data_IF_890279140767
#
_entry.id   IF_890279140767
#
_cell.length_a   1.000
_cell.length_b   1.000
_cell.length_c   1.000
_cell.angle_alpha   90.00
_cell.angle_beta   90.00
_cell.angle_gamma   90.00
#
_symmetry.space_group_name_H-M   'P 1'
#
loop_
_entity.id
_entity.type
_entity.pdbx_description
1 polymer ?
#
# COMPACT_ATOMS: atom_id res chain seq x y z
N UNK A 1 -0.76 6.61 3.07
CA UNK A 1 -1.43 4.81 3.19
C UNK A 1 -0.43 4.42 1.41
N UNK A 2 -0.63 3.25 1.84
CA UNK A 2 -0.32 2.10 0.56
C UNK A 2 -1.31 1.34 0.46
N UNK A 3 -1.58 0.69 -0.57
CA UNK A 3 -2.79 -0.61 -0.83
C UNK A 3 -1.92 -1.34 -1.81
N UNK A 4 -1.67 -2.77 -2.01
CA UNK A 4 -1.92 -3.43 -2.68
C UNK A 4 -2.35 -4.71 -3.21
N UNK A 5 -3.04 -4.97 -4.46
CA UNK A 5 -4.01 -6.22 -4.68
C UNK A 5 -3.55 -7.33 -4.96
N UNK A 6 -4.10 -8.27 -5.36
CA UNK A 6 -3.23 -9.46 -5.76
C UNK A 6 -2.85 -9.49 -7.40
N UNK A 7 -3.24 -8.43 -7.72
CA UNK A 7 -2.52 -8.53 -9.30
C UNK A 7 -1.72 -7.47 -9.45
N UNK A 8 -1.08 -7.13 -8.57
CA UNK A 8 -0.34 -6.41 -8.90
C UNK A 8 -0.63 -5.07 -8.72
N UNK A 9 -1.73 -4.16 -8.70
CA UNK A 9 -2.15 -2.89 -8.84
C UNK A 9 -1.97 -2.28 -6.96
N UNK A 10 -1.13 -1.22 -7.68
CA UNK A 10 -0.83 -0.42 -6.29
C UNK A 10 -1.55 1.17 -5.98
N UNK A 11 -1.94 1.31 -5.34
CA UNK A 11 -2.41 2.42 -4.97
C UNK A 11 -2.17 3.29 -3.78
N UNK A 12 -1.97 4.71 -3.55
CA UNK A 12 -0.91 4.98 -2.64
C UNK A 12 -1.78 6.88 -2.45
N UNK A 13 -1.29 7.36 -1.52
CA UNK A 13 -1.90 8.63 -1.09
C UNK A 13 -0.93 9.38 0.11
N UNK A 14 -0.06 10.07 -0.04
CA UNK A 14 0.46 10.37 0.90
C UNK A 14 -0.34 11.17 1.78
N UNK A 15 -0.89 10.88 3.01
CA UNK A 15 -1.03 11.70 4.62
C UNK A 15 -0.76 12.83 4.68
N UNK A 16 -1.10 13.85 4.84
CA UNK A 16 -0.92 14.85 5.52
C UNK A 16 -0.63 14.82 7.48
N UNK A 17 -1.49 14.07 8.06
CA UNK A 17 -1.81 13.40 9.39
C UNK A 17 -1.66 11.60 8.92
N UNK A 18 -1.07 11.47 10.35
CA UNK A 18 -1.14 9.59 10.64
C UNK A 18 -2.58 9.78 11.48
N UNK A 19 -3.78 10.10 10.99
CA UNK A 19 -4.71 10.17 11.64
C UNK A 19 -5.80 9.02 11.05
N UNK A 20 -6.65 8.36 11.92
CA UNK A 20 -7.85 7.75 11.73
C UNK A 20 -8.82 7.93 10.25
N UNK A 21 -8.82 9.78 10.44
CA UNK A 21 -9.52 9.91 9.41
C UNK A 21 -9.56 10.02 8.40
N UNK A 22 -8.21 10.60 7.87
CA UNK A 22 -7.16 10.74 6.99
C UNK A 22 -7.21 9.26 6.77
N UNK A 23 -6.57 8.46 7.16
CA UNK A 23 -6.64 7.47 6.27
C UNK A 23 -7.78 6.30 6.07
N UNK A 24 -9.34 6.10 6.95
CA UNK A 24 -9.97 6.00 6.44
C UNK A 24 -11.27 6.72 5.23
N UNK A 25 -10.68 8.32 4.81
CA UNK A 25 -11.17 8.75 3.84
C UNK A 25 -9.97 8.42 2.67
N UNK A 26 -9.00 7.94 2.86
CA UNK A 26 -7.54 7.19 2.03
C UNK A 26 -8.04 6.48 1.31
N UNK A 27 -8.43 5.53 2.09
CA UNK A 27 -9.02 3.84 2.55
C UNK A 27 -10.30 3.62 1.72
N UNK A 28 -11.39 4.00 2.22
CA UNK A 28 -12.11 3.28 1.72
C UNK A 28 -13.19 3.39 0.27
N UNK A 29 -12.88 4.52 -0.36
CA UNK A 29 -12.85 4.79 -1.50
C UNK A 29 -12.28 3.75 -2.66
N UNK A 30 -10.79 3.09 -2.20
CA UNK A 30 -10.21 2.20 -2.21
C UNK A 30 -11.10 0.51 -2.51
N UNK A 31 -11.71 0.66 -1.25
CA UNK A 31 -12.72 -0.81 -1.09
C UNK A 31 -14.29 -0.89 -2.16
N UNK A 32 -14.05 -2.20 -1.86
CA UNK A 32 -14.99 -2.72 -2.74
C UNK A 32 -16.02 -4.15 -2.10
N UNK A 33 -17.22 -4.72 -2.18
CA UNK A 33 -17.82 -5.04 -0.97
C UNK A 33 -17.28 -7.07 -1.47
N UNK A 34 -16.85 -6.99 -2.37
CA UNK A 34 -15.93 -7.93 -2.85
C UNK A 34 -14.19 -8.78 -2.44
N UNK A 35 -14.34 -7.19 -2.27
CA UNK A 35 -12.61 -7.84 -1.50
C UNK A 35 -12.21 -7.89 -0.34
N UNK A 36 -11.17 -8.54 0.07
CA UNK A 36 -10.85 -9.03 1.24
C UNK A 36 -9.44 -7.95 2.15
N UNK A 37 -9.78 -7.17 2.49
CA UNK A 37 -9.10 -6.35 3.34
C UNK A 37 -7.79 -6.94 4.56
N UNK A 38 -6.89 -7.15 4.11
CA UNK A 38 -5.01 -7.61 4.70
C UNK A 38 -4.46 -6.29 5.12
N UNK A 39 -4.57 -6.24 6.29
CA UNK A 39 -4.02 -5.27 7.44
C UNK A 39 -2.99 -5.72 8.71
N UNK A 40 -1.68 -5.20 9.09
CA UNK A 40 -1.42 -5.53 9.99
C UNK A 40 -2.10 -5.13 11.34
N UNK A 41 -1.28 -5.22 12.47
CA UNK A 41 -2.15 -5.28 14.06
C UNK A 41 -2.84 -3.89 14.53
N UNK A 42 -2.67 -2.62 13.54
CA UNK A 42 -3.18 -1.66 13.78
C UNK A 42 -5.22 -1.53 14.00
N UNK A 43 -5.44 -0.92 14.80
CA UNK A 43 -6.59 -0.64 15.33
C UNK A 43 -7.34 0.13 14.68
N UNK A 44 -7.02 1.06 13.69
CA UNK A 44 -7.68 1.95 13.13
C UNK A 44 -8.21 1.26 11.77
N UNK A 45 -8.07 0.43 11.34
CA UNK A 45 -8.46 -0.28 10.31
C UNK A 45 -9.96 -1.38 10.63
N UNK A 46 -9.74 -1.50 11.78
CA UNK A 46 -11.10 -2.19 12.23
C UNK A 46 -12.66 -1.11 12.57
N UNK A 47 -12.14 0.10 12.78
CA UNK A 47 -13.35 0.95 13.07
C UNK A 47 -13.32 1.56 11.77
N UNK A 48 -12.24 1.77 10.68
CA UNK A 48 -12.54 1.98 9.64
C UNK A 48 -13.60 0.87 8.44
N UNK A 49 -13.27 -0.52 8.58
CA UNK A 49 -14.19 -1.73 8.49
C UNK A 49 -15.47 -1.49 8.81
N UNK A 50 -15.81 -1.51 10.44
CA UNK A 50 -17.01 -0.84 10.78
C UNK A 50 -18.18 0.25 10.15
N UNK A 51 -17.60 1.09 9.43
CA UNK A 51 -18.30 2.51 9.00
C UNK A 51 -18.45 2.31 7.53
N UNK A 52 -17.78 1.45 6.75
CA UNK A 52 -18.35 1.24 5.48
C UNK A 52 -19.86 0.99 5.44
N UNK A 53 -20.01 1.51 4.27
CA UNK A 53 -21.90 1.14 4.23
C UNK A 53 -22.07 -0.34 3.63
N UNK A 54 -20.94 -1.16 3.52
CA UNK A 54 -21.31 -2.76 3.42
C UNK A 54 -20.21 -3.30 4.43
N UNK A 55 -20.68 -4.45 3.97
CA UNK A 55 -19.77 -5.25 5.18
C UNK A 55 -18.41 -5.98 3.69
N UNK A 56 -17.71 -6.04 4.67
CA UNK A 56 -15.93 -6.13 4.28
C UNK A 56 -15.45 -7.56 5.18
N UNK A 57 -14.81 -8.62 4.45
CA UNK A 57 -14.08 -8.85 4.96
C UNK A 57 -12.54 -8.71 5.47
N UNK A 58 -12.65 -8.32 7.19
CA UNK A 58 -11.34 -8.01 7.44
C UNK A 58 -10.28 -8.65 7.98
N UNK A 59 -9.27 -9.70 7.16
CA UNK A 59 -7.99 -10.18 8.04
C UNK A 59 -7.19 -9.53 8.77
N UNK A 60 -7.19 -9.32 10.20
CA UNK A 60 -6.22 -9.05 10.51
C UNK A 60 -4.91 -9.93 10.85
N UNK A 61 -3.49 -9.56 10.08
CA UNK A 61 -2.55 -10.42 10.26
C UNK A 61 -1.26 -9.93 11.11
N UNK A 62 -2.23 -10.13 12.62
CA UNK A 62 -1.28 -10.20 13.76
C UNK A 62 0.21 -11.11 14.11
N UNK A 63 1.44 -10.55 14.12
CA UNK A 63 2.47 -12.14 14.48
C UNK A 63 2.22 -12.54 15.86
N UNK A 64 0.92 -12.48 16.38
CA UNK A 64 0.89 -13.34 17.60
C UNK A 64 0.90 -14.91 17.20
N UNK A 65 1.30 -15.64 17.86
CA UNK A 65 1.10 -16.87 17.42
C UNK A 65 1.93 -17.72 15.97
N UNK A 66 3.08 -17.04 15.69
CA UNK A 66 3.79 -17.01 14.61
C UNK A 66 3.07 -17.81 12.93
N UNK A 67 1.04 -17.21 13.45
CA UNK A 67 0.77 -17.24 12.00
C UNK A 67 0.73 -15.86 11.42
N UNK A 68 2.18 -16.05 10.34
CA UNK A 68 1.93 -14.83 9.42
C UNK A 68 1.05 -14.88 8.75
N UNK A 69 0.13 -15.99 8.41
CA UNK A 69 -0.66 -16.31 7.07
C UNK A 69 -1.61 -17.04 7.58
N UNK A 70 -3.17 -16.21 7.29
CA UNK A 70 -4.33 -17.06 7.60
C UNK A 70 -4.60 -17.45 6.01
N UNK A 71 -5.57 -18.90 5.88
CA UNK A 71 -5.51 -19.47 5.54
C UNK A 71 -5.13 -20.01 4.74
N UNK A 72 -3.59 -19.87 4.87
CA UNK A 72 -2.79 -20.51 3.71
C UNK A 72 -2.75 -19.05 2.74
N UNK A 73 -3.96 -18.26 2.64
CA UNK A 73 -3.32 -17.54 1.25
C UNK A 73 -3.94 -15.94 1.98
N UNK A 74 -4.06 -15.82 2.65
CA UNK A 74 -4.08 -14.23 2.82
C UNK A 74 -2.85 -13.58 4.42
N UNK A 75 -2.04 -12.67 3.24
CA UNK A 75 -0.66 -12.46 4.13
C UNK A 75 -0.58 -10.84 3.07
N UNK A 76 0.16 -9.88 4.02
CA UNK A 76 1.07 -8.88 4.05
C UNK A 76 2.33 -8.77 3.35
N UNK A 77 2.72 -9.84 2.98
CA UNK A 77 4.04 -9.79 2.60
C UNK A 77 4.52 -9.18 1.15
N UNK A 78 3.18 -9.64 0.38
CA UNK A 78 3.65 -8.83 -1.07
C UNK A 78 4.18 -7.37 -1.10
N UNK A 79 3.02 -6.51 -0.26
CA UNK A 79 2.68 -4.90 0.07
C UNK A 79 4.07 -4.78 0.91
N UNK A 80 4.30 -6.03 2.10
CA UNK A 80 5.53 -5.42 2.94
C UNK A 80 7.31 -5.20 2.18
N UNK A 81 7.46 -6.18 0.94
CA UNK A 81 8.20 -6.18 0.49
C UNK A 81 8.34 -5.26 -0.91
N UNK A 82 6.87 -4.86 -1.52
CA UNK A 82 6.69 -3.82 -2.14
C UNK A 82 7.51 -2.40 -1.54
N UNK A 83 7.15 -2.46 -0.16
CA UNK A 83 7.41 -0.89 0.28
C UNK A 83 8.91 -1.33 0.70
N UNK A 84 9.45 -2.34 1.28
CA UNK A 84 10.88 -2.24 1.38
C UNK A 84 11.52 -2.02 -0.15
N UNK A 85 11.43 -2.28 -1.15
CA UNK A 85 12.10 -1.94 -2.49
C UNK A 85 11.73 -0.37 -2.30
N UNK A 86 10.65 0.00 -2.23
CA UNK A 86 10.71 1.05 -2.61
C UNK A 86 11.15 2.35 -1.43
N UNK A 87 11.32 1.82 -0.34
CA UNK A 87 12.47 2.33 0.93
C UNK A 87 13.57 2.54 0.62
N UNK A 88 14.44 1.76 -0.22
CA UNK A 88 15.80 1.07 -0.26
C UNK A 88 15.60 2.19 -1.80
N UNK A 89 15.04 2.21 -2.59
CA UNK A 89 15.07 2.57 -3.79
C UNK A 89 15.36 4.23 -3.16
N UNK A 90 14.71 4.67 -2.46
CA UNK A 90 14.54 6.23 -1.99
C UNK A 90 15.65 6.50 -1.04
N UNK A 91 16.33 5.78 -0.86
CA UNK A 91 17.27 5.79 -0.02
C UNK A 91 18.58 6.80 -0.75
N UNK A 92 18.77 6.42 -2.04
CA UNK A 92 19.60 7.23 -3.05
C UNK A 92 19.52 8.58 -3.26
N UNK A 93 18.19 9.30 -2.68
CA UNK A 93 17.91 10.72 -2.61
C UNK A 93 18.33 11.25 -1.44
N UNK A 94 18.89 10.62 -0.68
CA UNK A 94 19.74 11.64 0.57
C UNK A 94 18.63 12.50 1.84
N UNK A 95 17.29 12.07 1.37
CA UNK A 95 15.88 12.77 1.78
C UNK A 95 15.21 13.40 0.53
N UNK A 96 13.76 13.41 1.13
CA UNK A 96 13.30 14.04 0.44
C UNK A 96 11.95 15.06 0.62
N UNK A 97 11.74 16.03 0.13
CA UNK A 97 10.40 16.75 0.79
C UNK A 97 9.11 15.91 1.10
N UNK A 98 8.36 16.18 1.97
CA UNK A 98 7.48 15.69 2.09
C UNK A 98 6.25 16.00 0.54
N UNK A 99 6.22 17.14 0.15
CA UNK A 99 5.41 17.99 -0.98
C UNK A 99 5.95 17.08 -2.00
N UNK A 100 6.85 16.23 -1.95
CA UNK A 100 7.69 15.83 -3.37
C UNK A 100 6.70 14.17 -3.12
N UNK A 101 7.24 13.32 -2.20
CA UNK A 101 6.80 12.11 -1.67
C UNK A 101 5.91 11.37 -2.76
N UNK A 102 4.63 12.08 -2.77
CA UNK A 102 3.69 11.58 -4.22
C UNK A 102 4.31 11.22 -5.51
N UNK A 103 5.07 12.13 -5.78
CA UNK A 103 6.08 12.65 -7.43
C UNK A 103 6.80 11.17 -7.08
N UNK A 104 7.68 10.78 -5.87
CA UNK A 104 8.59 9.90 -6.33
C UNK A 104 7.83 8.35 -6.09
N UNK A 105 6.71 8.15 -5.43
CA UNK A 105 6.40 6.76 -4.79
C UNK A 105 5.71 6.63 -6.51
N UNK A 106 4.85 7.76 -7.62
CA UNK A 106 4.24 7.35 -8.72
C UNK A 106 5.52 7.07 -9.33
N UNK A 107 6.67 7.23 -9.38
CA UNK A 107 7.81 7.52 -10.42
C UNK A 107 8.46 5.90 -10.01
N UNK A 108 8.63 5.46 -9.13
CA UNK A 108 8.98 4.14 -8.31
C UNK A 108 7.64 2.93 -9.02
N UNK A 109 6.66 3.52 -8.47
CA UNK A 109 5.28 2.55 -9.00
C UNK A 109 5.23 2.50 -10.44
N UNK A 110 5.80 3.55 -11.05
CA UNK A 110 6.12 3.10 -13.04
C UNK A 110 7.02 2.49 -13.62
N UNK A 111 8.07 2.84 -12.73
CA UNK A 111 9.00 1.96 -12.97
C UNK A 111 9.41 0.21 -12.56
N UNK A 112 8.44 0.41 -11.84
CA UNK A 112 8.34 -1.14 -11.10
C UNK A 112 7.57 -1.73 -11.68
N UNK A 113 6.47 -1.22 -12.35
CA UNK A 113 5.26 -1.94 -13.49
C UNK A 113 5.56 -1.80 -14.81
N UNK A 114 6.63 -0.97 -15.39
CA UNK A 114 6.93 -1.44 -16.75
C UNK A 114 7.87 -2.18 -16.67
N UNK A 115 7.31 -3.71 -17.47
CA UNK A 115 8.12 -4.61 -18.01
C UNK A 115 8.79 -4.13 -18.93
N UNK A 116 9.96 -4.40 -19.34
CA UNK A 116 11.16 -3.89 -20.27
C UNK A 116 10.58 -3.21 -21.66
N UNK A 117 10.42 -1.58 -21.36
CA UNK A 117 10.90 -0.79 -22.24
C UNK A 117 11.61 0.00 -21.84
N UNK A 118 12.76 -0.17 -21.96
CA UNK A 118 14.01 0.84 -21.89
C UNK A 118 14.01 2.17 -22.98
N UNK A 119 12.74 2.39 -23.43
CA UNK A 119 12.57 3.88 -24.53
C UNK A 119 12.47 5.02 -23.55
N UNK A 120 12.14 4.99 -22.13
CA UNK A 120 12.26 6.16 -21.29
C UNK A 120 13.92 6.40 -21.33
N UNK A 121 15.22 5.49 -21.28
CA UNK A 121 15.89 5.92 -21.32
C UNK A 121 16.49 6.95 -22.48
N UNK A 122 16.00 5.92 -23.38
CA UNK A 122 16.18 7.18 -24.81
C UNK A 122 15.70 8.45 -25.05
N UNK A 123 14.82 8.55 -24.69
CA UNK A 123 14.15 9.97 -23.81
C UNK A 123 14.67 11.51 -23.11
N UNK A 124 15.57 10.84 -22.41
CA UNK A 124 16.12 11.28 -21.01
C UNK A 124 17.69 11.52 -21.55
N UNK A 125 18.23 11.43 -22.50
CA UNK A 125 19.63 11.33 -23.50
C UNK A 125 19.39 12.41 -24.80
#
# INVERSE_FOLDING_TARGET
MLALDRNGAVTHCVLQRNTREELEKSLAPVLTPESVLCTDGNLSYQTIVKNLPFELDHKRLIAIDNQRVIDGIYHIQTLNNWMMRWKQWLRQFNGVGTDYLDNYIAWFRQMEQSQEDDSWVVLAL
#
